data_IF_360073238022
#
_entry.id   IF_360073238022
#
_cell.length_a   1.000
_cell.length_b   1.000
_cell.length_c   1.000
_cell.angle_alpha   90.00
_cell.angle_beta   90.00
_cell.angle_gamma   90.00
#
_symmetry.space_group_name_H-M   'P 1'
#
loop_
_entity.id
_entity.type
_entity.pdbx_description
1 polymer ?
#
# COMPACT_ATOMS: atom_id res chain seq x y z
N UNK A 1 -54.40 -63.43 -27.18
CA UNK A 1 -52.79 -63.08 -26.79
C UNK A 1 -52.98 -60.98 -26.22
N UNK A 2 -52.46 -61.37 -25.22
CA UNK A 2 -52.51 -59.89 -24.49
C UNK A 2 -51.48 -58.97 -24.60
N UNK A 3 -51.56 -57.63 -25.08
CA UNK A 3 -49.98 -56.72 -25.03
C UNK A 3 -50.59 -55.94 -24.44
N UNK A 4 -48.91 -55.88 -23.14
CA UNK A 4 -49.33 -55.02 -22.32
C UNK A 4 -48.98 -53.23 -23.14
N UNK A 5 -49.71 -52.47 -22.08
CA UNK A 5 -48.91 -51.03 -22.57
C UNK A 5 -47.92 -50.56 -21.22
N UNK A 6 -46.73 -50.47 -21.66
CA UNK A 6 -45.58 -49.90 -20.27
C UNK A 6 -45.54 -48.10 -20.58
N UNK A 7 -45.86 -47.69 -19.78
CA UNK A 7 -45.93 -46.09 -19.59
C UNK A 7 -44.54 -46.14 -18.93
N UNK A 8 -43.66 -45.08 -19.47
CA UNK A 8 -42.56 -44.96 -18.50
C UNK A 8 -42.47 -43.57 -18.37
N UNK A 9 -43.03 -42.92 -16.99
CA UNK A 9 -42.77 -41.31 -16.74
C UNK A 9 -41.29 -41.04 -16.23
N UNK A 10 -40.83 -40.93 -16.74
CA UNK A 10 -39.25 -40.37 -16.30
C UNK A 10 -39.24 -39.08 -15.44
N UNK A 11 -39.16 -39.10 -14.23
CA UNK A 11 -39.01 -37.74 -13.39
C UNK A 11 -37.58 -37.53 -13.96
N UNK A 12 -37.68 -36.32 -14.25
CA UNK A 12 -36.45 -34.60 -14.58
C UNK A 12 -36.80 -34.12 -12.84
N UNK A 13 -35.64 -34.71 -12.09
CA UNK A 13 -35.72 -33.75 -10.77
C UNK A 13 -34.45 -32.41 -11.15
N UNK A 14 -35.77 -31.37 -11.54
CA UNK A 14 -34.12 -29.99 -11.50
C UNK A 14 -33.93 -29.88 -10.27
N UNK A 15 -32.57 -29.90 -10.63
CA UNK A 15 -32.09 -29.39 -9.02
C UNK A 15 -31.61 -27.83 -9.58
N UNK A 16 -32.36 -27.06 -8.90
CA UNK A 16 -31.85 -25.73 -8.90
C UNK A 16 -31.63 -25.64 -7.50
N UNK A 17 -29.78 -26.06 -7.89
CA UNK A 17 -28.80 -25.03 -6.77
C UNK A 17 -29.09 -24.10 -6.28
N UNK A 18 -29.53 -23.26 -5.65
CA UNK A 18 -29.58 -21.68 -4.96
C UNK A 18 -27.83 -21.38 -4.56
N UNK A 19 -27.39 -20.81 -6.03
CA UNK A 19 -26.89 -19.80 -5.59
C UNK A 19 -27.01 -18.80 -5.25
N UNK A 20 -26.71 -18.86 -3.73
CA UNK A 20 -26.58 -17.73 -3.00
C UNK A 20 -25.64 -16.88 -3.19
N UNK A 21 -25.70 -15.34 -3.75
CA UNK A 21 -24.42 -14.48 -3.53
C UNK A 21 -23.88 -14.22 -2.31
N UNK A 22 -22.77 -14.37 -2.62
CA UNK A 22 -21.32 -14.56 -1.91
C UNK A 22 -21.43 -13.02 -2.04
N UNK A 23 -22.31 -12.12 -0.91
CA UNK A 23 -21.83 -10.73 -0.17
C UNK A 23 -20.38 -10.92 -0.34
N UNK A 24 -19.71 -9.19 -0.99
CA UNK A 24 -18.95 -8.69 -0.60
C UNK A 24 -18.16 -8.30 0.97
N UNK A 25 -17.64 -8.90 1.56
CA UNK A 25 -17.38 -8.87 2.99
C UNK A 25 -15.99 -7.37 3.35
N UNK A 26 -16.38 -6.52 3.97
CA UNK A 26 -15.54 -5.32 4.17
C UNK A 26 -14.11 -6.09 4.93
N UNK A 27 -13.13 -6.03 4.91
CA UNK A 27 -11.80 -6.34 5.13
C UNK A 27 -10.94 -5.48 5.68
N UNK A 28 -10.22 -5.40 6.96
CA UNK A 28 -9.40 -4.58 7.07
C UNK A 28 -8.09 -5.32 7.49
N UNK A 29 -6.64 -5.16 6.88
CA UNK A 29 -5.70 -5.71 7.01
C UNK A 29 -4.35 -4.57 7.71
N UNK A 30 -3.88 -5.34 8.24
CA UNK A 30 -2.63 -4.57 9.40
C UNK A 30 -1.31 -4.52 8.59
N UNK A 31 -0.81 -3.63 8.27
CA UNK A 31 0.39 -3.73 7.77
C UNK A 31 1.48 -4.23 8.75
N UNK A 32 2.09 -4.86 8.58
CA UNK A 32 3.52 -5.55 9.33
C UNK A 32 4.88 -4.97 8.63
N UNK A 33 5.32 -4.06 9.82
CA UNK A 33 6.53 -3.16 9.24
C UNK A 33 7.72 -3.59 9.42
N UNK A 34 7.69 -4.75 9.93
CA UNK A 34 9.06 -5.73 10.02
C UNK A 34 8.75 -6.60 8.87
N UNK A 35 8.13 -6.93 7.72
CA UNK A 35 8.29 -7.45 6.56
C UNK A 35 7.64 -6.40 5.47
N UNK A 36 7.13 -5.23 5.63
CA UNK A 36 6.79 -4.12 4.89
C UNK A 36 7.86 -3.30 4.46
N UNK A 37 8.31 -3.12 3.27
CA UNK A 37 9.21 -2.18 2.71
C UNK A 37 9.49 -1.84 1.24
N UNK A 38 9.62 -0.37 1.08
CA UNK A 38 9.83 -0.22 -0.11
C UNK A 38 11.03 0.79 -0.41
N UNK A 39 11.50 1.03 -1.57
CA UNK A 39 13.01 1.54 -2.03
C UNK A 39 12.23 1.98 -3.08
N UNK A 40 12.93 3.56 -2.70
CA UNK A 40 12.30 4.76 -3.76
C UNK A 40 13.98 4.95 -4.69
N UNK A 41 13.47 5.12 -5.50
CA UNK A 41 14.20 5.13 -7.20
C UNK A 41 13.97 6.49 -7.62
N UNK A 42 14.59 6.78 -8.86
CA UNK A 42 13.75 7.90 -9.44
C UNK A 42 14.71 9.01 -10.31
N UNK A 43 14.53 10.20 -10.24
CA UNK A 43 15.41 11.44 -10.52
C UNK A 43 14.92 12.74 -10.41
N UNK A 44 15.75 13.71 -10.13
CA UNK A 44 15.34 15.06 -10.34
C UNK A 44 16.37 15.92 -11.08
N UNK A 45 15.61 16.70 -12.01
CA UNK A 45 16.05 17.77 -13.05
C UNK A 45 17.13 16.54 -13.95
N UNK A 46 16.41 15.50 -13.92
CA UNK A 46 17.29 14.41 -15.05
C UNK A 46 18.78 13.57 -14.04
N UNK A 47 18.72 14.25 -12.91
CA UNK A 47 20.18 13.35 -12.15
C UNK A 47 19.07 12.58 -11.36
N UNK A 48 19.72 11.02 -11.40
CA UNK A 48 19.46 10.05 -11.01
C UNK A 48 19.07 10.42 -9.12
N UNK A 49 18.39 9.66 -8.27
CA UNK A 49 18.51 9.82 -6.72
C UNK A 49 19.97 8.88 -6.79
N UNK A 50 20.64 9.37 -5.28
CA UNK A 50 21.19 8.59 -4.79
C UNK A 50 21.06 8.58 -3.20
N UNK A 51 21.68 7.95 -2.23
CA UNK A 51 21.45 7.97 -0.90
C UNK A 51 22.30 8.96 -0.21
N UNK A 52 21.75 9.67 0.91
CA UNK A 52 22.43 10.50 1.35
C UNK A 52 23.37 9.88 2.52
N UNK A 53 22.80 8.41 3.24
CA UNK A 53 23.13 7.69 4.15
C UNK A 53 22.97 6.08 3.40
N UNK A 54 23.62 5.41 3.69
CA UNK A 54 23.34 3.74 3.66
C UNK A 54 21.96 3.56 4.02
N UNK A 55 21.38 3.06 3.41
CA UNK A 55 19.49 2.65 3.64
C UNK A 55 18.90 4.09 3.64
N UNK A 56 19.04 5.25 3.16
CA UNK A 56 17.87 6.36 3.10
C UNK A 56 16.61 6.18 2.31
N UNK A 57 17.28 5.24 0.98
CA UNK A 57 16.29 4.81 0.02
C UNK A 57 15.35 3.95 0.22
N UNK A 58 15.43 3.31 1.50
CA UNK A 58 14.79 2.36 1.87
C UNK A 58 13.95 2.34 3.09
N UNK A 59 12.20 2.22 3.32
CA UNK A 59 12.26 2.51 3.99
C UNK A 59 11.23 1.25 4.36
N UNK A 60 10.31 1.32 5.75
CA UNK A 60 9.69 0.42 6.96
C UNK A 60 8.25 0.91 6.53
N UNK A 61 6.96 0.28 5.74
CA UNK A 61 5.57 0.64 6.16
C UNK A 61 4.92 0.07 7.28
N UNK A 62 3.80 0.88 7.75
CA UNK A 62 3.00 0.47 8.89
C UNK A 62 1.29 0.84 8.03
N UNK A 63 0.26 1.16 9.71
CA UNK A 63 -0.89 1.58 9.13
C UNK A 63 -1.64 0.28 8.63
N UNK A 64 -2.77 0.70 7.65
CA UNK A 64 -3.86 0.11 6.88
C UNK A 64 -4.12 -0.44 5.46
N UNK A 65 -4.68 -1.30 5.14
CA UNK A 65 -5.41 -1.85 3.69
C UNK A 65 -6.82 -1.71 3.94
N UNK A 66 -7.77 -1.55 3.61
CA UNK A 66 -8.68 -1.78 3.19
C UNK A 66 -9.67 -2.09 1.58
N UNK A 67 -10.48 -3.17 1.94
CA UNK A 67 -11.16 -3.45 0.70
C UNK A 67 -12.42 -4.33 0.82
N UNK A 68 -12.72 -4.96 -0.01
CA UNK A 68 -14.01 -5.71 0.02
C UNK A 68 -13.48 -7.59 -0.92
N UNK A 69 -13.66 -8.01 0.04
CA UNK A 69 -13.21 -9.86 -0.21
C UNK A 69 -14.34 -10.39 -0.38
N UNK A 70 -14.31 -10.68 -2.20
CA UNK A 70 -15.23 -11.76 -2.65
C UNK A 70 -14.66 -12.95 -3.52
N UNK A 71 -15.02 -13.74 -3.14
CA UNK A 71 -14.96 -15.10 -3.94
C UNK A 71 -13.17 -15.21 -4.05
N UNK A 72 -12.37 -14.53 -3.39
CA UNK A 72 -11.27 -14.71 -3.22
C UNK A 72 -10.59 -13.66 -4.03
N UNK A 73 -11.28 -12.89 -4.45
CA UNK A 73 -10.38 -11.19 -4.86
C UNK A 73 -10.73 -9.99 -3.89
N UNK A 74 -9.46 -9.63 -3.48
CA UNK A 74 -9.89 -8.51 -2.64
C UNK A 74 -10.07 -7.04 -3.60
N UNK A 75 -10.80 -6.17 -3.46
CA UNK A 75 -11.29 -5.09 -4.26
C UNK A 75 -11.00 -4.24 -3.12
N UNK A 76 -10.36 -3.21 -4.27
CA UNK A 76 -9.96 -1.36 -3.00
C UNK A 76 -11.32 -0.51 -3.96
N UNK A 77 -11.34 0.03 -2.86
CA UNK A 77 -12.24 1.27 -3.66
C UNK A 77 -11.40 2.75 -2.52
N UNK A 78 -10.85 2.54 -2.12
CA UNK A 78 -9.86 3.58 -1.40
C UNK A 78 -9.73 3.54 -0.17
N UNK A 79 -9.48 4.25 0.88
CA UNK A 79 -9.37 4.65 2.79
C UNK A 79 -8.59 3.51 2.88
N UNK A 80 -7.71 2.83 2.43
CA UNK A 80 -6.18 2.54 3.01
C UNK A 80 -5.22 3.31 3.45
N UNK A 81 -4.57 3.65 4.33
CA UNK A 81 -3.27 4.03 5.11
C UNK A 81 -2.28 3.52 5.30
N UNK A 82 -1.30 3.65 4.09
CA UNK A 82 -0.18 2.63 4.07
C UNK A 82 1.08 3.93 4.55
N UNK A 83 1.26 4.17 5.83
CA UNK A 83 2.08 5.13 6.60
C UNK A 83 3.75 4.68 6.65
N UNK A 84 4.55 5.67 5.53
CA UNK A 84 5.47 5.28 6.01
C UNK A 84 6.53 5.95 7.15
N UNK A 85 7.51 4.91 7.63
CA UNK A 85 7.91 5.23 9.08
C UNK A 85 9.03 6.09 9.08
N UNK A 86 9.82 6.31 10.45
CA UNK A 86 10.70 7.09 10.52
C UNK A 86 12.26 6.20 10.10
N UNK A 87 12.55 6.90 9.24
CA UNK A 87 13.88 5.84 8.55
C UNK A 87 15.06 6.12 9.59
N UNK A 88 15.39 4.79 10.20
CA UNK A 88 17.15 4.51 11.33
C UNK A 88 17.98 5.66 10.47
N UNK A 89 18.07 5.32 9.17
CA UNK A 89 19.30 6.01 8.74
C UNK A 89 19.78 7.48 8.61
N UNK A 90 18.56 8.15 9.17
CA UNK A 90 18.54 9.85 9.15
C UNK A 90 18.85 9.81 10.47
N UNK A 91 18.89 11.31 11.00
CA UNK A 91 18.65 12.43 10.24
C UNK A 91 19.08 12.80 9.10
N UNK A 92 18.57 13.44 8.19
CA UNK A 92 19.12 13.80 6.60
C UNK A 92 18.81 15.33 6.62
N UNK A 93 19.64 15.24 5.52
CA UNK A 93 20.32 17.29 5.43
C UNK A 93 19.05 17.59 3.83
N UNK A 94 18.62 18.68 4.26
CA UNK A 94 18.06 19.58 3.12
C UNK A 94 18.66 20.77 2.46
N UNK A 95 20.30 21.01 3.02
CA UNK A 95 21.00 22.25 2.86
C UNK A 95 21.40 22.23 0.83
N UNK A 96 21.04 23.83 0.80
CA UNK A 96 20.51 25.21 1.80
C UNK A 96 19.86 25.20 2.31
N UNK A 97 18.49 24.36 2.36
CA UNK A 97 17.70 24.71 3.37
C UNK A 97 17.84 24.29 4.90
N UNK A 98 16.63 25.12 5.54
CA UNK A 98 17.58 24.72 6.93
C UNK A 98 15.95 23.77 7.70
N UNK A 99 16.02 22.58 7.15
CA UNK A 99 14.86 22.00 7.52
C UNK A 99 15.46 20.43 7.61
N UNK A 100 16.69 20.45 7.90
CA UNK A 100 17.02 19.25 8.34
C UNK A 100 16.46 18.50 9.74
N UNK A 101 16.57 16.90 9.63
CA UNK A 101 16.02 16.13 10.24
C UNK A 101 15.62 14.53 9.68
N UNK A 102 14.87 14.10 11.04
CA UNK A 102 14.34 13.05 10.52
C UNK A 102 13.42 12.94 9.42
N UNK A 103 13.56 11.72 8.84
CA UNK A 103 12.17 11.29 7.45
C UNK A 103 12.13 10.22 6.98
N UNK A 104 11.05 10.54 6.26
CA UNK A 104 11.39 8.45 5.37
C UNK A 104 12.09 8.40 4.36
N UNK A 105 13.06 9.32 3.89
CA UNK A 105 13.59 8.76 2.99
C UNK A 105 14.58 9.63 2.99
N UNK A 106 16.08 10.01 2.70
CA UNK A 106 16.82 11.37 2.42
C UNK A 106 17.35 10.43 1.22
N UNK A 107 17.51 11.83 0.22
CA UNK A 107 17.52 11.65 -1.43
C UNK A 107 19.20 13.00 -1.87
N UNK A 108 19.70 12.42 -2.30
CA UNK A 108 20.54 13.32 -3.04
C UNK A 108 20.65 13.23 -4.31
N UNK A 109 20.73 14.01 -5.08
CA UNK A 109 21.14 13.91 -6.56
C UNK A 109 22.09 14.95 -6.89
N UNK A 110 23.54 14.51 -7.99
CA UNK A 110 24.59 15.56 -8.45
C UNK A 110 25.06 15.32 -9.16
N UNK A 111 25.19 16.50 -10.24
CA UNK A 111 25.63 16.31 -11.77
C UNK A 111 25.02 17.74 -12.71
N UNK A 112 25.83 17.63 -13.50
CA UNK A 112 25.83 18.67 -14.83
C UNK A 112 24.28 18.64 -15.04
N UNK A 113 23.65 19.88 -14.85
CA UNK A 113 22.51 20.31 -15.83
C UNK A 113 22.58 21.20 -16.88
N UNK A 114 22.17 21.02 -17.67
CA UNK A 114 22.32 21.88 -18.39
C UNK A 114 21.98 23.44 -18.84
N UNK A 115 22.55 24.23 -19.27
CA UNK A 115 22.14 25.70 -18.72
C UNK A 115 22.18 25.90 -17.31
N UNK A 116 22.69 25.23 -16.49
CA UNK A 116 22.74 25.64 -15.00
C UNK A 116 24.16 25.70 -14.33
N UNK A 117 24.25 24.55 -14.91
CA UNK A 117 25.83 24.41 -14.16
C UNK A 117 26.05 22.59 -13.21
N UNK A 118 26.86 22.68 -12.53
CA UNK A 118 27.31 21.20 -11.57
C UNK A 118 26.10 21.93 -10.60
N UNK A 119 25.16 20.76 -10.07
CA UNK A 119 24.45 20.83 -9.07
C UNK A 119 24.45 19.75 -8.53
N UNK A 120 24.05 20.24 -6.67
CA UNK A 120 24.27 19.14 -5.59
C UNK A 120 22.66 19.51 -5.08
N UNK A 121 21.80 18.52 -5.07
CA UNK A 121 20.50 18.34 -4.74
C UNK A 121 20.77 17.37 -3.05
N UNK A 122 19.90 18.32 -1.85
CA UNK A 122 19.85 17.15 -0.93
C UNK A 122 18.17 17.29 -0.86
N UNK A 123 16.97 16.16 -0.82
CA UNK A 123 16.19 15.68 -0.27
C UNK A 123 15.56 15.04 0.72
N UNK A 124 14.45 15.05 1.70
CA UNK A 124 14.30 14.74 2.55
C UNK A 124 12.60 14.55 2.48
N UNK A 125 12.22 13.19 2.57
CA UNK A 125 10.52 13.14 2.28
C UNK A 125 10.15 12.85 3.71
N UNK A 126 9.31 13.44 3.53
CA UNK A 126 8.71 13.07 4.93
C UNK A 126 6.71 12.98 5.21
N UNK A 127 6.46 12.29 6.26
CA UNK A 127 5.09 12.30 6.14
C UNK A 127 4.58 11.55 5.47
N UNK A 128 4.66 10.14 4.60
CA UNK A 128 4.37 10.05 3.30
C UNK A 128 3.60 9.02 3.52
N UNK A 129 1.97 8.95 3.34
CA UNK A 129 0.75 7.87 3.34
C UNK A 129 -0.10 7.51 2.45
N UNK A 130 0.08 6.41 1.47
CA UNK A 130 -0.33 5.87 0.59
C UNK A 130 -1.93 5.16 0.83
N UNK A 131 -2.84 5.46 -0.33
CA UNK A 131 -4.14 5.27 -0.61
C UNK A 131 -4.03 3.79 -1.40
N UNK A 132 -4.53 2.80 -1.97
CA UNK A 132 -4.55 2.23 -2.80
C UNK A 132 -6.30 2.18 -3.32
N UNK A 133 -6.37 3.89 -4.47
CA UNK A 133 -7.82 3.97 -4.51
C UNK A 133 -8.39 3.50 -5.65
N UNK A 134 -7.63 2.42 -6.02
CA UNK A 134 -9.08 1.00 -7.14
C UNK A 134 -7.89 0.17 -7.44
N UNK A 135 -9.03 -0.82 -7.86
CA UNK A 135 -8.12 -2.06 -8.16
C UNK A 135 -8.45 -3.02 -7.47
N UNK A 136 -8.13 -4.77 -8.23
CA UNK A 136 -7.39 -5.84 -7.35
C UNK A 136 -7.01 -6.39 -6.95
N UNK A 137 -6.67 -7.21 -6.19
CA UNK A 137 -6.08 -8.27 -6.05
C UNK A 137 -6.23 -9.71 -5.76
N UNK A 138 -5.73 -11.02 -6.13
CA UNK A 138 -6.10 -11.75 -6.14
C UNK A 138 -4.70 -13.39 -5.63
N UNK A 139 -5.47 -13.89 -5.29
CA UNK A 139 -4.32 -15.19 -4.81
C UNK A 139 -3.42 -15.65 -6.11
N UNK A 140 -2.40 -15.73 -6.32
CA UNK A 140 -1.27 -15.93 -7.47
C UNK A 140 -1.52 -15.30 -8.93
N UNK A 141 -2.27 -14.16 -8.54
CA UNK A 141 -2.13 -13.37 -9.87
C UNK A 141 -1.43 -11.53 -9.10
N UNK A 142 -0.76 -11.22 -10.16
CA UNK A 142 -0.33 -9.57 -10.76
C UNK A 142 -1.24 -8.60 -9.89
N UNK A 143 -0.73 -7.88 -9.32
CA UNK A 143 -1.84 -6.69 -9.57
C UNK A 143 -3.10 -6.17 -10.54
N UNK A 144 -4.05 -5.99 -10.46
CA UNK A 144 -4.54 -6.07 -11.64
C UNK A 144 -5.37 -4.28 -11.04
N UNK A 145 -5.59 -3.21 -12.07
CA UNK A 145 -5.65 -2.08 -12.42
C UNK A 145 -5.86 -1.10 -10.98
N UNK A 146 -4.47 -1.88 -10.00
CA UNK A 146 -4.15 -1.02 -8.78
C UNK A 146 -3.81 -0.12 -8.96
N UNK A 147 -4.26 1.28 -8.53
CA UNK A 147 -3.66 2.67 -8.31
C UNK A 147 -3.07 2.80 -6.82
N UNK A 148 -2.03 3.34 -6.78
CA UNK A 148 -1.81 3.74 -5.32
C UNK A 148 -1.37 5.26 -5.59
N UNK A 149 -1.98 5.95 -4.60
CA UNK A 149 -1.96 7.56 -4.56
C UNK A 149 -1.39 7.96 -3.27
N UNK A 150 -0.36 9.13 -3.30
CA UNK A 150 0.13 9.70 -2.03
C UNK A 150 -1.00 10.63 -1.33
N UNK A 151 -1.78 10.45 -0.19
CA UNK A 151 -2.83 10.81 0.43
C UNK A 151 -2.22 11.89 1.40
N UNK A 152 -0.95 11.82 1.74
CA UNK A 152 0.09 12.67 2.49
C UNK A 152 1.30 12.85 2.25
N UNK A 153 1.98 13.88 2.30
CA UNK A 153 3.37 13.53 2.32
C UNK A 153 3.90 15.33 2.03
N UNK A 154 5.21 15.16 1.86
CA UNK A 154 6.00 16.35 1.77
C UNK A 154 7.40 16.47 0.98
N UNK A 155 8.32 16.73 0.33
CA UNK A 155 9.55 16.82 -0.08
C UNK A 155 10.17 18.04 0.34
N UNK A 156 10.60 18.04 1.36
CA UNK A 156 12.03 19.49 1.52
C UNK A 156 12.99 19.34 0.98
N UNK A 157 13.41 20.07 0.35
CA UNK A 157 14.73 19.93 -0.37
C UNK A 157 15.60 21.55 -0.37
N UNK A 158 16.85 21.26 -0.64
CA UNK A 158 17.79 22.36 -1.26
C UNK A 158 19.06 22.34 -2.72
N UNK A 159 19.03 22.90 -3.38
CA UNK A 159 19.57 22.69 -4.41
C UNK A 159 20.79 23.52 -3.97
N UNK A 160 22.17 23.40 -4.68
CA UNK A 160 23.73 23.94 -4.96
C UNK A 160 23.66 24.01 -6.18
N UNK A 161 23.92 25.62 -6.70
CA UNK A 161 24.49 25.62 -8.03
C UNK A 161 25.70 26.26 -8.16
N UNK A 162 27.14 25.63 -8.41
CA UNK A 162 28.15 25.76 -8.82
C UNK A 162 29.00 26.02 -7.25
N UNK A 163 28.42 25.07 -6.04
CA UNK A 163 28.37 25.70 -4.98
C UNK A 163 28.23 26.73 -3.94
N UNK A 164 27.14 27.50 -4.89
CA UNK A 164 26.31 28.35 -4.47
C UNK A 164 25.04 28.05 -3.45
N UNK A 165 24.14 28.29 -3.15
CA UNK A 165 23.38 28.37 -2.68
C UNK A 165 22.35 28.76 -3.44
N UNK A 166 20.92 28.39 -4.11
CA UNK A 166 20.13 28.36 -5.16
C UNK A 166 18.55 28.54 -5.31
N UNK A 167 18.56 27.66 -4.05
CA UNK A 167 17.00 27.23 -3.99
C UNK A 167 16.74 26.31 -2.49
N UNK A 168 16.21 26.98 -1.67
CA UNK A 168 15.54 26.08 -0.53
C UNK A 168 14.00 26.30 -0.74
N UNK A 169 13.29 24.75 -0.48
CA UNK A 169 12.14 24.77 -0.50
C UNK A 169 11.20 23.55 -0.45
N UNK A 170 9.70 23.38 0.00
CA UNK A 170 8.89 22.76 0.18
C UNK A 170 8.11 22.52 -1.13
N UNK A 171 7.57 20.79 -1.34
CA UNK A 171 6.61 20.54 -2.53
C UNK A 171 5.62 19.61 -1.66
N UNK A 172 4.86 19.71 -2.04
CA UNK A 172 3.42 18.65 -1.47
C UNK A 172 3.48 17.36 -2.56
N UNK A 173 3.47 16.15 -1.94
CA UNK A 173 3.35 14.91 -2.82
C UNK A 173 1.74 14.55 -2.45
N UNK A 174 0.85 15.09 -2.08
CA UNK A 174 -0.77 15.12 -2.20
C UNK A 174 -0.95 14.75 -3.84
N UNK A 175 -1.56 13.61 -3.57
CA UNK A 175 -1.96 13.11 -5.42
C UNK A 175 -1.06 12.97 -6.51
N UNK A 176 0.15 12.44 -5.53
CA UNK A 176 1.12 11.77 -6.60
C UNK A 176 1.18 10.49 -6.67
N UNK A 177 1.19 9.50 -7.35
CA UNK A 177 1.20 8.29 -7.71
C UNK A 177 0.63 7.58 -8.59
N UNK A 178 0.47 6.56 -8.78
CA UNK A 178 0.20 5.98 -10.15
C UNK A 178 -0.25 4.29 -10.09
N UNK A 179 -0.31 3.58 -10.87
CA UNK A 179 -0.65 2.16 -11.20
C UNK A 179 0.56 1.22 -10.95
N UNK A 180 0.02 0.34 -10.19
CA UNK A 180 0.90 -0.46 -9.54
C UNK A 180 1.17 -1.67 -10.66
N UNK A 181 2.55 -1.43 -11.23
CA UNK A 181 2.77 -2.25 -12.70
C UNK A 181 3.61 -3.69 -11.96
N UNK A 182 3.72 -3.93 -10.66
CA UNK A 182 4.25 -5.18 -10.51
C UNK A 182 3.94 -6.29 -11.14
N UNK A 183 4.40 -7.00 -11.31
CA UNK A 183 4.65 -8.60 -12.00
C UNK A 183 4.83 -9.87 -10.88
N UNK A 184 5.26 -9.26 -10.05
CA UNK A 184 5.25 -10.41 -9.01
C UNK A 184 4.03 -10.58 -8.38
N UNK A 185 3.67 -11.70 -8.19
CA UNK A 185 2.29 -12.25 -7.56
C UNK A 185 1.87 -12.15 -6.25
N UNK A 186 0.38 -11.14 -5.81
CA UNK A 186 0.07 -11.31 -4.62
C UNK A 186 0.01 -12.42 -4.08
N UNK A 187 0.55 -13.24 -2.71
CA UNK A 187 -0.49 -13.67 -2.20
C UNK A 187 -1.48 -13.21 -1.15
N UNK A 188 -2.71 -13.65 -1.03
CA UNK A 188 -3.95 -13.39 -0.72
C UNK A 188 -4.64 -14.58 -0.12
N UNK A 189 -4.63 -14.62 1.12
CA UNK A 189 -5.51 -15.35 2.32
C UNK A 189 -6.40 -14.69 2.98
N UNK A 190 -7.62 -15.10 3.43
CA UNK A 190 -8.51 -14.68 4.46
C UNK A 190 -7.80 -14.11 5.70
N UNK A 191 -6.49 -14.28 5.97
CA UNK A 191 -5.87 -13.17 6.96
C UNK A 191 -4.82 -12.50 6.60
N UNK A 192 -4.04 -12.57 5.67
CA UNK A 192 -2.84 -12.26 5.23
C UNK A 192 -3.04 -11.87 3.86
N UNK A 193 -2.30 -10.73 3.52
CA UNK A 193 -2.09 -9.76 2.10
C UNK A 193 -0.63 -9.23 2.11
N UNK A 194 0.02 -10.31 1.13
CA UNK A 194 1.45 -9.81 0.37
C UNK A 194 0.95 -9.32 -0.65
N UNK A 195 1.66 -7.60 -0.60
CA UNK A 195 1.20 -7.06 -2.23
C UNK A 195 2.28 -6.22 -2.48
N UNK A 196 3.10 -6.82 -3.71
CA UNK A 196 4.05 -6.69 -4.53
C UNK A 196 3.40 -5.27 -5.03
N UNK A 197 4.71 -3.99 -4.64
CA UNK A 197 4.24 -2.98 -5.03
C UNK A 197 5.41 -2.27 -6.36
N UNK A 198 5.04 -2.25 -7.31
CA UNK A 198 5.82 -1.06 -7.97
C UNK A 198 5.29 0.20 -8.96
N UNK A 199 5.53 0.93 -8.41
CA UNK A 199 4.75 2.29 -8.92
C UNK A 199 5.42 3.70 -9.11
N UNK A 200 5.26 4.37 -10.30
CA UNK A 200 5.60 5.40 -10.74
C UNK A 200 4.58 6.60 -10.18
N UNK A 201 5.45 8.19 -9.97
CA UNK A 201 4.70 9.19 -9.75
C UNK A 201 4.28 9.62 -10.98
N UNK A 202 4.72 9.70 -12.11
CA UNK A 202 5.16 10.14 -13.65
C UNK A 202 6.27 11.23 -13.44
N UNK A 203 6.62 12.07 -14.26
CA UNK A 203 7.28 13.29 -14.44
C UNK A 203 6.33 14.21 -14.16
N UNK A 204 6.68 14.92 -12.81
CA UNK A 204 5.73 16.42 -12.74
C UNK A 204 7.61 17.58 -11.54
N UNK A 205 7.05 18.36 -11.92
CA UNK A 205 8.23 19.35 -11.18
C UNK A 205 9.69 19.13 -11.71
N UNK A 206 10.17 18.63 -12.85
CA UNK A 206 11.55 18.07 -13.15
C UNK A 206 11.59 17.05 -12.16
N UNK A 207 10.77 16.07 -11.56
CA UNK A 207 11.22 15.41 -10.88
C UNK A 207 10.23 13.70 -11.11
N UNK A 208 10.73 12.49 -10.51
CA UNK A 208 10.07 11.33 -10.61
C UNK A 208 10.28 10.49 -9.36
N UNK A 209 9.12 10.10 -8.51
CA UNK A 209 9.52 9.10 -7.52
C UNK A 209 9.32 7.77 -8.53
N UNK A 210 10.26 6.65 -8.33
CA UNK A 210 9.76 5.26 -8.11
C UNK A 210 9.67 4.45 -7.34
N UNK A 211 8.75 3.79 -6.49
CA UNK A 211 8.85 3.32 -5.77
C UNK A 211 8.42 2.12 -6.03
N UNK A 212 9.36 0.91 -5.42
CA UNK A 212 9.28 -0.61 -5.40
C UNK A 212 9.58 -1.65 -4.16
N UNK A 213 8.73 -2.52 -3.97
CA UNK A 213 9.11 -3.44 -2.83
C UNK A 213 8.06 -4.07 -2.65
N UNK A 214 7.62 -4.47 -1.82
CA UNK A 214 6.45 -5.25 -0.78
C UNK A 214 5.64 -4.75 0.22
N UNK A 215 4.70 -4.74 0.43
CA UNK A 215 3.56 -4.96 1.38
C UNK A 215 3.14 -5.96 2.34
N UNK A 216 3.42 -6.50 3.47
CA UNK A 216 2.78 -7.37 3.84
C UNK A 216 1.67 -7.23 4.95
N UNK A 217 0.49 -7.20 5.01
CA UNK A 217 0.10 -6.92 6.07
C UNK A 217 -0.88 -8.24 6.40
N UNK A 218 -2.06 -8.03 7.59
CA UNK A 218 -2.48 -9.60 8.37
C UNK A 218 -3.70 -8.90 8.95
N UNK A 219 -4.30 -9.53 9.54
CA UNK A 219 -5.73 -9.91 10.05
C UNK A 219 -5.29 -10.52 11.16
N UNK A 220 -5.19 -9.45 12.48
CA UNK A 220 -4.58 -9.89 13.60
C UNK A 220 -6.13 -10.82 14.10
N UNK A 221 -5.77 -12.12 14.65
CA UNK A 221 -6.55 -13.26 15.15
C UNK A 221 -7.24 -12.72 16.30
N UNK A 222 -8.92 -12.59 16.22
CA UNK A 222 -9.56 -12.27 17.25
C UNK A 222 -8.84 -13.08 18.70
N UNK A 223 -8.09 -11.68 19.48
CA UNK A 223 -7.70 -12.82 20.43
C UNK A 223 -8.46 -13.46 21.55
N UNK A 224 -8.05 -14.50 22.29
CA UNK A 224 -9.15 -15.18 22.96
C UNK A 224 -10.07 -14.35 24.06
N UNK A 225 -9.88 -13.09 24.20
CA UNK A 225 -10.43 -11.93 25.07
C UNK A 225 -11.87 -11.64 24.50
N UNK A 226 -12.27 -11.95 23.17
CA UNK A 226 -13.18 -11.35 22.61
C UNK A 226 -14.38 -12.48 22.40
N UNK A 227 -13.96 -13.71 22.99
CA UNK A 227 -14.74 -15.16 23.51
C UNK A 227 -15.04 -15.11 24.58
N UNK A 228 -14.21 -14.14 25.29
CA UNK A 228 -14.26 -14.52 26.88
C UNK A 228 -15.18 -13.33 26.94
N UNK A 229 -15.19 -12.49 26.68
CA UNK A 229 -16.52 -11.06 27.24
C UNK A 229 -17.59 -11.77 26.89
N UNK A 230 -17.59 -12.03 25.51
CA UNK A 230 -19.03 -12.67 24.90
C UNK A 230 -19.43 -13.80 25.32
N UNK A 231 -18.63 -14.81 25.97
CA UNK A 231 -19.09 -15.72 26.99
C UNK A 231 -19.84 -15.56 28.55
N UNK A 232 -18.64 -13.99 29.28
CA UNK A 232 -19.50 -13.86 29.97
C UNK A 232 -20.53 -12.88 30.24
N UNK A 233 -20.76 -12.22 29.20
CA UNK A 233 -22.69 -10.99 28.52
C UNK A 233 -23.32 -12.57 28.59
N UNK A 234 -23.03 -13.53 27.97
CA UNK A 234 -24.18 -14.94 27.83
C UNK A 234 -24.59 -15.78 29.25
N UNK A 235 -23.77 -15.44 30.37
CA UNK A 235 -23.92 -16.07 31.04
C UNK A 235 -24.29 -14.99 32.49
N UNK A 236 -24.43 -14.05 31.85
CA UNK A 236 -24.60 -13.16 32.87
C UNK A 236 -26.21 -12.74 32.50
N UNK A 237 -26.71 -12.62 31.10
CA UNK A 237 -28.22 -12.73 30.60
C UNK A 237 -28.92 -14.34 31.13
N UNK A 238 -28.19 -15.09 30.87
CA UNK A 238 -28.54 -16.35 31.23
C UNK A 238 -29.11 -16.28 33.03
N UNK A 239 -28.42 -15.80 33.63
CA UNK A 239 -28.64 -15.42 35.23
C UNK A 239 -29.74 -14.73 35.89
N UNK A 240 -29.86 -13.30 35.03
CA UNK A 240 -30.59 -12.62 34.90
C UNK A 240 -32.14 -12.86 34.78
N UNK A 241 -32.40 -14.31 34.12
CA UNK A 241 -33.55 -14.65 33.81
C UNK A 241 -34.13 -15.77 34.59
N UNK A 242 -33.21 -16.06 35.48
CA UNK A 242 -33.88 -16.94 36.50
C UNK A 242 -33.99 -16.73 37.89
N UNK A 243 -34.22 -15.30 38.17
CA UNK A 243 -35.15 -14.63 39.69
C UNK A 243 -36.23 -13.97 38.83
#
# INVERSE_FOLDING_TARGET
MKTKVVSLLGVAAVALGLAMPALAVPVTYYVDSSQSSLTLSGQAFGLPFAAQAPGSLVDAFTGTITGDLNGGVLTFSGGSSIVALLNPAGSFTTAPNTLDGPGNYGVKANGFITGYGLATINGVYRNLIFDITAGTAQNGMAPSGQTLTLTSGNLDYGIFLNSQPFQAASSSLIGKGGANTSADLVALTPTTLVLPVKISTGVYSNRQEDYLGVIVAVIPEPGVLSLGLLGLLAAWIARVRRS
#
